data_IF_151939108292
#
_entry.id   IF_151939108292
#
_cell.length_a   1.000
_cell.length_b   1.000
_cell.length_c   1.000
_cell.angle_alpha   90.00
_cell.angle_beta   90.00
_cell.angle_gamma   90.00
#
_symmetry.space_group_name_H-M   'P 1'
#
loop_
_entity.id
_entity.type
_entity.pdbx_description
1 polymer ?
#
# COMPACT_ATOMS: atom_id res chain seq x y z
N UNK A 1 35.69 -27.41 1.86
CA UNK A 1 34.28 -27.33 1.46
C UNK A 1 34.01 -25.82 2.59
N UNK A 2 33.35 -24.94 1.75
CA UNK A 2 32.81 -23.87 2.09
C UNK A 2 31.68 -23.60 3.15
N UNK A 3 31.22 -23.09 4.11
CA UNK A 3 30.23 -23.02 5.07
C UNK A 3 29.82 -21.55 4.12
N UNK A 4 28.34 -22.36 4.28
CA UNK A 4 27.16 -21.41 3.89
C UNK A 4 26.93 -20.42 4.21
N UNK A 5 27.09 -19.60 5.36
CA UNK A 5 26.98 -18.39 5.71
C UNK A 5 25.39 -17.81 6.18
N UNK A 6 24.75 -18.95 6.53
CA UNK A 6 23.52 -19.05 7.60
C UNK A 6 23.78 -18.67 8.65
N UNK A 7 23.53 -17.28 9.13
CA UNK A 7 23.16 -17.11 10.35
C UNK A 7 21.77 -17.99 10.89
N UNK A 8 21.32 -18.76 11.43
CA UNK A 8 20.37 -18.81 12.06
C UNK A 8 19.98 -18.51 13.61
N UNK A 9 18.88 -17.41 13.94
CA UNK A 9 18.84 -17.40 15.04
C UNK A 9 17.51 -18.35 15.25
N UNK A 10 17.82 -19.04 16.61
CA UNK A 10 16.43 -20.23 17.33
C UNK A 10 16.26 -19.46 18.95
N UNK A 11 15.01 -18.81 18.63
CA UNK A 11 14.65 -18.20 19.80
C UNK A 11 14.21 -19.56 21.05
N UNK A 12 14.15 -19.27 22.17
CA UNK A 12 13.54 -20.17 22.91
C UNK A 12 11.79 -20.03 23.09
N UNK A 13 11.04 -20.96 22.76
CA UNK A 13 9.61 -20.67 23.08
C UNK A 13 9.54 -21.18 24.93
N UNK A 14 9.35 -19.61 25.24
CA UNK A 14 8.34 -19.67 26.37
C UNK A 14 7.45 -18.19 26.19
N UNK A 15 6.44 -18.40 25.63
CA UNK A 15 5.06 -17.01 25.56
C UNK A 15 5.66 -15.86 24.64
N UNK A 16 6.44 -15.93 23.57
CA UNK A 16 6.89 -15.15 22.47
C UNK A 16 6.43 -14.47 21.76
N UNK A 17 6.32 -13.70 21.57
CA UNK A 17 6.17 -12.60 20.86
C UNK A 17 7.22 -12.91 19.59
N UNK A 18 6.28 -13.38 18.29
CA UNK A 18 7.80 -13.10 17.81
C UNK A 18 7.70 -12.04 16.47
N UNK A 19 8.98 -11.20 16.90
CA UNK A 19 8.92 -9.41 16.58
C UNK A 19 10.06 -9.13 15.81
N UNK A 20 10.03 -8.71 14.66
CA UNK A 20 10.83 -8.22 13.53
C UNK A 20 10.92 -7.07 13.89
N UNK A 21 12.00 -6.11 14.25
CA UNK A 21 12.43 -4.46 14.57
C UNK A 21 13.39 -4.54 13.73
N UNK A 22 13.12 -3.44 12.59
CA UNK A 22 14.38 -2.93 12.09
C UNK A 22 14.12 -1.44 12.57
N UNK A 23 15.20 -0.90 12.52
CA UNK A 23 15.72 0.57 13.26
C UNK A 23 16.47 0.62 12.30
N UNK A 24 17.58 0.27 12.03
CA UNK A 24 18.76 0.59 11.04
C UNK A 24 18.25 0.78 9.83
N UNK A 25 19.59 0.60 8.77
CA UNK A 25 19.60 -0.09 7.28
C UNK A 25 19.67 -1.16 6.80
N UNK A 26 18.24 -1.98 6.09
CA UNK A 26 18.77 -3.24 5.83
C UNK A 26 18.76 -3.07 4.14
N UNK A 27 19.93 -3.34 3.64
CA UNK A 27 19.67 -3.25 1.96
C UNK A 27 20.52 -4.02 0.97
N UNK A 28 19.77 -4.52 0.02
CA UNK A 28 20.10 -5.52 -1.10
C UNK A 28 20.02 -4.70 -2.72
N UNK A 29 20.69 -3.88 -2.76
CA UNK A 29 20.76 -2.96 -3.73
C UNK A 29 20.36 -4.33 -5.50
N UNK A 30 18.94 -3.54 -5.82
CA UNK A 30 18.34 -4.27 -7.02
C UNK A 30 17.78 -5.42 -6.47
N UNK A 31 17.80 -5.70 -5.29
CA UNK A 31 17.50 -7.26 -5.12
C UNK A 31 16.34 -8.00 -4.33
N UNK A 32 16.26 -8.60 -3.57
CA UNK A 32 15.67 -9.36 -2.69
C UNK A 32 15.48 -8.98 -1.53
N UNK A 33 14.55 -8.45 -0.59
CA UNK A 33 14.51 -8.35 1.08
C UNK A 33 13.06 -8.55 1.54
N UNK A 34 13.28 -9.65 2.14
CA UNK A 34 11.86 -10.15 2.92
C UNK A 34 12.24 -10.55 4.53
N UNK A 35 11.21 -9.35 4.91
CA UNK A 35 11.22 -9.55 6.04
C UNK A 35 9.91 -10.97 6.63
N UNK A 36 10.18 -11.60 6.97
CA UNK A 36 8.67 -12.81 7.34
C UNK A 36 8.97 -13.46 8.83
N UNK A 37 7.42 -13.04 9.82
CA UNK A 37 7.64 -13.21 10.70
C UNK A 37 7.02 -14.61 10.92
N UNK A 38 7.14 -15.65 10.97
CA UNK A 38 6.08 -16.77 10.92
C UNK A 38 5.39 -17.13 11.67
N UNK A 39 3.45 -17.32 11.10
CA UNK A 39 2.34 -17.16 12.00
C UNK A 39 2.18 -18.82 12.44
N UNK A 40 2.92 -19.05 13.75
CA UNK A 40 2.41 -20.29 14.06
C UNK A 40 0.80 -20.80 14.51
N UNK A 41 0.45 -21.81 13.55
CA UNK A 41 -0.97 -22.23 14.02
C UNK A 41 -1.23 -21.84 15.49
N UNK A 42 -1.70 -20.65 15.60
CA UNK A 42 -2.86 -20.82 17.30
C UNK A 42 -2.82 -19.94 18.08
N UNK A 43 -1.25 -19.10 18.35
CA UNK A 43 -1.41 -17.96 19.49
C UNK A 43 -0.04 -17.13 19.34
N UNK A 44 0.77 -17.25 18.09
CA UNK A 44 1.46 -15.93 18.53
C UNK A 44 1.47 -14.67 17.40
N UNK A 45 1.40 -13.72 18.18
CA UNK A 45 0.93 -12.59 17.44
C UNK A 45 2.51 -12.12 16.96
N UNK A 46 2.62 -12.42 15.56
CA UNK A 46 3.94 -12.46 14.70
C UNK A 46 4.38 -10.81 14.32
N UNK A 47 4.87 -9.93 14.56
CA UNK A 47 4.76 -8.43 14.26
C UNK A 47 6.31 -7.69 13.77
N UNK A 48 5.77 -7.18 12.67
CA UNK A 48 7.08 -6.30 12.14
C UNK A 48 6.73 -5.33 12.59
N UNK A 49 8.42 -4.38 12.62
CA UNK A 49 7.54 -3.31 13.02
C UNK A 49 9.10 -2.82 12.14
N UNK A 50 8.67 -1.64 11.06
CA UNK A 50 10.34 -0.98 10.56
C UNK A 50 9.90 0.73 10.83
N UNK A 51 10.89 0.80 11.78
CA UNK A 51 10.91 2.29 11.66
C UNK A 51 12.66 2.70 11.48
N UNK A 52 13.06 2.09 10.68
CA UNK A 52 14.49 2.10 9.84
C UNK A 52 14.33 2.06 8.46
N UNK A 53 15.03 1.65 7.55
CA UNK A 53 15.30 2.25 6.43
C UNK A 53 15.37 0.69 5.25
N UNK A 54 14.48 0.05 4.84
CA UNK A 54 14.71 -0.68 3.81
C UNK A 54 14.69 -0.53 2.52
N UNK A 55 15.66 -0.63 1.97
CA UNK A 55 16.40 -0.06 0.70
C UNK A 55 16.85 -1.59 -0.56
N UNK A 56 15.83 -1.66 -1.50
CA UNK A 56 16.24 -2.73 -2.45
C UNK A 56 16.21 -1.50 -3.58
N UNK A 57 16.26 -0.26 -3.85
CA UNK A 57 16.19 0.93 -5.30
C UNK A 57 17.64 0.17 -5.85
N UNK A 58 17.84 0.19 -7.54
CA UNK A 58 18.74 0.38 -8.13
C UNK A 58 18.99 1.33 -9.21
N UNK A 59 19.91 1.95 -9.22
CA UNK A 59 20.37 3.21 -10.24
C UNK A 59 20.51 2.89 -11.73
N UNK A 60 20.83 1.99 -12.00
CA UNK A 60 20.56 1.71 -13.23
C UNK A 60 19.28 0.74 -13.85
N UNK A 61 19.35 -0.08 -13.17
CA UNK A 61 17.90 -1.15 -13.60
C UNK A 61 16.44 -0.91 -12.94
N UNK A 62 15.70 -1.76 -13.05
CA UNK A 62 14.65 -1.92 -12.30
C UNK A 62 14.91 -2.03 -10.91
N UNK A 63 14.14 -1.49 -10.12
CA UNK A 63 14.40 -1.53 -8.79
C UNK A 63 13.72 -2.93 -7.86
N UNK A 64 14.35 -3.46 -6.50
CA UNK A 64 14.19 -4.67 -6.61
C UNK A 64 12.89 -4.86 -5.72
N UNK A 65 12.94 -6.44 -5.31
CA UNK A 65 11.51 -6.60 -4.43
C UNK A 65 11.66 -6.52 -2.95
N UNK A 66 10.70 -6.24 -2.31
CA UNK A 66 10.82 -5.84 -0.62
C UNK A 66 9.52 -6.67 -0.18
N UNK A 67 9.40 -7.22 0.34
CA UNK A 67 7.93 -8.24 1.45
C UNK A 67 8.30 -8.39 2.37
N UNK A 68 7.16 -7.94 3.46
CA UNK A 68 6.51 -7.92 4.55
C UNK A 68 5.81 -8.70 5.11
N UNK A 69 5.89 -9.91 5.64
CA UNK A 69 5.08 -10.42 6.17
C UNK A 69 4.68 -10.88 7.74
N UNK A 70 4.08 -10.35 8.19
CA UNK A 70 3.90 -10.84 9.80
C UNK A 70 2.37 -10.76 9.94
N UNK A 71 1.68 -11.39 11.25
CA UNK A 71 0.45 -11.00 11.86
C UNK A 71 -0.15 -9.66 11.77
N UNK A 72 0.76 -8.55 12.19
CA UNK A 72 0.65 -7.78 12.12
C UNK A 72 2.06 -6.68 11.40
N UNK A 73 1.58 -5.84 10.46
CA UNK A 73 2.98 -4.99 10.08
C UNK A 73 3.12 -3.14 10.58
N UNK A 74 4.03 -2.75 11.08
CA UNK A 74 3.79 -1.05 11.16
C UNK A 74 4.95 -0.96 10.25
N UNK A 75 5.04 0.09 10.19
CA UNK A 75 5.89 1.18 9.39
C UNK A 75 5.33 2.51 9.64
N UNK A 76 6.64 3.12 10.02
CA UNK A 76 6.82 4.36 10.24
C UNK A 76 7.66 4.75 9.53
N UNK A 77 9.21 4.41 9.24
CA UNK A 77 10.63 4.20 8.85
C UNK A 77 10.04 4.43 7.30
N UNK A 78 10.96 3.90 6.60
CA UNK A 78 11.12 4.27 4.81
C UNK A 78 11.44 2.73 4.67
N UNK A 79 10.74 2.59 3.09
CA UNK A 79 11.28 1.42 2.53
C UNK A 79 11.11 1.47 0.59
N UNK A 80 12.18 1.60 0.20
CA UNK A 80 12.54 1.84 -1.03
C UNK A 80 12.67 0.52 -2.09
N UNK A 81 12.37 0.74 -3.17
CA UNK A 81 12.85 -0.44 -3.99
C UNK A 81 12.50 0.59 -5.78
N UNK A 82 13.48 1.80 -5.42
CA UNK A 82 13.33 2.73 -6.92
C UNK A 82 14.42 2.20 -7.77
N UNK A 83 13.66 2.27 -9.15
CA UNK A 83 15.08 2.03 -10.00
C UNK A 83 15.08 2.76 -11.13
N UNK A 84 16.45 2.58 -11.73
CA UNK A 84 17.05 3.84 -13.12
C UNK A 84 16.00 3.59 -14.48
N UNK A 85 15.50 2.24 -14.34
CA UNK A 85 14.65 1.65 -15.67
C UNK A 85 13.36 1.32 -15.55
N UNK A 86 13.17 0.85 -14.07
CA UNK A 86 11.55 1.37 -13.90
C UNK A 86 11.14 0.54 -12.20
N UNK A 87 10.19 0.94 -11.87
CA UNK A 87 10.42 0.36 -10.09
C UNK A 87 9.81 -0.32 -9.85
N UNK A 88 10.11 -1.05 -8.61
CA UNK A 88 10.28 -2.28 -7.89
C UNK A 88 9.32 -3.08 -7.45
N UNK A 89 8.97 -3.75 -6.87
CA UNK A 89 7.79 -4.60 -6.16
C UNK A 89 8.15 -4.03 -4.42
N UNK A 90 6.93 -3.38 -4.13
CA UNK A 90 6.93 -3.44 -2.35
C UNK A 90 5.72 -4.24 -2.41
N UNK A 91 5.41 -5.50 -1.38
CA UNK A 91 4.30 -6.79 -0.36
C UNK A 91 4.58 -5.73 0.59
N UNK A 92 3.15 -5.70 1.53
CA UNK A 92 3.35 -5.23 2.86
C UNK A 92 1.85 -6.03 3.25
N UNK A 93 1.74 -6.95 3.98
CA UNK A 93 1.25 -7.59 4.63
C UNK A 93 0.37 -8.67 3.50
N UNK A 94 0.25 -8.49 2.20
CA UNK A 94 -0.01 -9.54 1.69
C UNK A 94 -0.03 -9.38 0.41
N UNK A 95 -0.33 -9.63 -0.94
CA UNK A 95 -0.82 -9.61 -2.60
C UNK A 95 -1.45 -8.98 -3.15
N UNK A 96 -1.98 -8.89 -4.22
CA UNK A 96 -2.88 -8.19 -5.17
C UNK A 96 -4.13 -8.79 -4.37
N UNK A 97 -5.08 -8.30 -3.76
CA UNK A 97 -6.24 -8.43 -4.18
C UNK A 97 -6.65 -9.44 -2.67
N UNK A 98 -5.72 -9.34 -1.81
CA UNK A 98 -5.67 -10.23 -0.86
C UNK A 98 -4.86 -11.79 -1.05
N UNK A 99 -4.21 -11.77 -2.35
CA UNK A 99 -3.63 -13.37 -2.46
C UNK A 99 -2.86 -13.44 -1.46
N UNK A 100 -2.10 -14.75 -0.84
CA UNK A 100 -0.98 -15.04 0.03
C UNK A 100 0.23 -14.66 -0.97
N UNK A 101 1.31 -13.75 -0.35
CA UNK A 101 2.34 -13.51 -1.00
C UNK A 101 3.30 -14.52 -1.80
N UNK A 102 2.52 -15.43 -1.04
CA UNK A 102 3.64 -17.38 -1.69
C UNK A 102 3.46 -18.54 -0.90
N UNK A 103 2.99 -19.90 -1.31
CA UNK A 103 2.68 -20.76 -0.70
C UNK A 103 3.22 -20.47 1.23
N UNK A 104 2.43 -20.99 2.31
CA UNK A 104 2.75 -20.86 3.25
C UNK A 104 3.10 -19.63 3.84
N UNK A 105 2.84 -18.05 3.04
CA UNK A 105 3.01 -17.14 3.24
C UNK A 105 1.37 -16.34 3.99
N UNK A 106 0.80 -16.76 5.21
CA UNK A 106 -0.95 -16.48 5.19
C UNK A 106 -0.76 -13.90 5.29
N UNK A 107 -1.76 -14.01 4.95
CA UNK A 107 -1.88 -12.44 4.57
C UNK A 107 -1.81 -11.67 6.30
N UNK A 108 -1.55 -10.43 6.51
CA UNK A 108 -1.38 -9.69 7.53
C UNK A 108 -3.31 -9.94 8.07
N UNK A 109 -3.04 -9.75 9.16
CA UNK A 109 -4.48 -9.10 9.67
C UNK A 109 -4.61 -7.57 10.21
N UNK A 110 -3.59 -7.43 10.44
CA UNK A 110 -3.13 -5.57 10.61
C UNK A 110 -2.27 -4.74 10.02
N UNK A 111 -2.63 -4.39 9.24
CA UNK A 111 -1.42 -3.26 8.41
C UNK A 111 -1.45 -1.71 8.63
N UNK A 112 -0.46 -1.28 9.28
CA UNK A 112 -0.68 0.25 9.38
C UNK A 112 1.02 0.64 9.36
N UNK A 113 0.70 1.65 8.53
CA UNK A 113 1.73 2.85 7.73
C UNK A 113 0.84 3.48 8.63
N UNK A 114 2.23 4.87 9.03
CA UNK A 114 2.05 6.15 9.81
C UNK A 114 2.34 7.26 9.11
N UNK A 115 2.16 8.21 9.56
CA UNK A 115 2.07 9.39 8.78
C UNK A 115 3.76 9.95 8.48
N UNK A 116 5.06 9.77 8.78
CA UNK A 116 5.90 9.37 8.42
C UNK A 116 6.49 8.24 7.82
N UNK A 117 5.78 7.60 7.20
CA UNK A 117 6.44 6.46 6.66
C UNK A 117 6.51 6.96 5.06
N UNK A 118 7.44 6.57 3.87
CA UNK A 118 7.81 6.70 2.82
C UNK A 118 8.03 5.34 2.28
N UNK A 119 6.99 5.19 1.42
CA UNK A 119 7.16 3.52 0.28
C UNK A 119 7.49 3.94 -0.66
N UNK A 120 8.31 3.78 -1.88
CA UNK A 120 8.79 4.26 -3.14
C UNK A 120 9.34 3.37 -4.00
N UNK A 121 8.35 3.11 -5.13
CA UNK A 121 9.07 2.19 -6.22
C UNK A 121 8.75 3.40 -7.61
N UNK A 122 9.76 4.38 -7.08
CA UNK A 122 9.26 4.89 -8.67
C UNK A 122 10.57 4.49 -9.68
N UNK A 123 10.12 4.98 -10.49
CA UNK A 123 11.35 4.91 -12.15
C UNK A 123 12.06 6.48 -11.75
N UNK A 124 13.29 6.16 -11.82
CA UNK A 124 13.79 7.49 -11.88
C UNK A 124 14.62 8.26 -12.74
N UNK A 125 14.74 7.40 -14.05
CA UNK A 125 15.27 8.07 -15.38
C UNK A 125 13.87 8.00 -16.86
N UNK A 126 14.11 6.47 -17.43
CA UNK A 126 13.52 6.46 -18.19
C UNK A 126 13.09 5.02 -17.87
N UNK A 127 11.62 4.59 -17.37
CA UNK A 127 10.83 3.37 -16.74
C UNK A 127 9.44 3.71 -16.27
N UNK A 128 8.52 2.61 -16.49
CA UNK A 128 7.23 2.22 -15.60
C UNK A 128 7.71 2.47 -14.05
N UNK A 129 6.22 3.11 -13.46
CA UNK A 129 6.41 3.41 -11.96
C UNK A 129 6.22 1.53 -11.53
N UNK A 130 6.41 1.25 -10.13
CA UNK A 130 6.13 0.12 -9.82
C UNK A 130 5.35 -0.17 -9.43
N UNK A 131 5.54 -1.44 -8.55
CA UNK A 131 3.87 -1.92 -7.88
C UNK A 131 4.15 -2.00 -6.34
N UNK A 132 2.96 -1.25 -5.30
CA UNK A 132 2.97 -1.54 -4.13
C UNK A 132 1.55 -2.05 -3.65
N UNK A 133 1.90 -2.93 -3.10
CA UNK A 133 0.57 -3.46 -1.94
C UNK A 133 0.59 -3.67 -0.59
N UNK A 134 -0.30 -2.77 -0.57
CA UNK A 134 -0.69 -2.86 1.21
C UNK A 134 -1.99 -3.41 1.46
N UNK A 135 -1.85 -4.74 2.22
CA UNK A 135 -3.11 -5.54 2.33
C UNK A 135 -3.13 -5.91 3.90
N UNK A 136 -4.55 -6.41 4.48
CA UNK A 136 -4.45 -7.20 5.43
C UNK A 136 -6.10 -7.36 5.76
N UNK A 137 -5.92 -8.99 6.43
CA UNK A 137 -7.64 -9.27 6.52
C UNK A 137 -8.62 -8.91 7.41
N UNK A 138 -8.01 -7.93 8.48
CA UNK A 138 -9.04 -7.57 9.25
C UNK A 138 -8.55 -5.67 9.36
N UNK A 139 -7.46 -5.47 9.43
CA UNK A 139 -7.37 -3.74 9.18
C UNK A 139 -6.54 -3.40 8.53
N UNK A 140 -6.70 -2.80 7.22
CA UNK A 140 -5.56 -1.64 6.83
C UNK A 140 -5.79 0.09 7.15
N UNK A 141 -4.41 0.19 8.22
CA UNK A 141 -4.57 2.12 7.63
C UNK A 141 -3.77 2.24 7.02
N UNK A 142 -3.67 3.48 6.32
CA UNK A 142 -2.54 3.84 5.70
C UNK A 142 -2.64 5.44 5.72
N UNK A 143 -1.20 6.62 5.99
CA UNK A 143 -1.15 7.20 6.50
C UNK A 143 0.35 7.59 5.57
N UNK A 144 0.70 8.63 5.45
CA UNK A 144 2.31 9.05 5.07
C UNK A 144 1.90 8.34 3.17
N UNK A 145 3.70 8.73 2.82
CA UNK A 145 3.71 8.42 1.30
C UNK A 145 3.79 7.08 1.09
N UNK A 146 3.14 7.23 -0.33
CA UNK A 146 3.10 5.78 -1.50
C UNK A 146 3.26 6.31 -2.95
N UNK A 147 4.68 6.26 -3.65
CA UNK A 147 4.91 6.47 -4.64
C UNK A 147 5.41 5.18 -5.69
N UNK A 148 4.90 5.57 -6.72
CA UNK A 148 5.21 4.38 -7.76
C UNK A 148 5.13 5.63 -8.81
N UNK A 149 6.03 6.58 -9.19
CA UNK A 149 5.86 7.59 -10.06
C UNK A 149 6.69 6.88 -11.59
N UNK A 150 6.35 7.15 -12.39
CA UNK A 150 6.91 7.18 -14.20
C UNK A 150 8.44 7.73 -14.02
N UNK A 151 9.17 7.78 -14.65
CA UNK A 151 10.20 8.32 -14.86
C UNK A 151 10.54 9.21 -15.35
N UNK A 152 11.30 10.17 -15.18
CA UNK A 152 11.29 11.81 -15.56
C UNK A 152 11.95 12.31 -16.57
N UNK A 153 12.66 10.83 -17.80
CA UNK A 153 12.65 11.47 -19.12
C UNK A 153 11.58 10.23 -19.77
N UNK A 154 10.88 9.42 -19.25
CA UNK A 154 9.67 8.59 -20.05
C UNK A 154 9.46 7.42 -19.04
N UNK A 155 8.35 6.89 -19.39
CA UNK A 155 7.40 5.64 -19.05
C UNK A 155 6.33 6.55 -18.11
N UNK A 156 5.39 5.46 -17.77
CA UNK A 156 3.99 5.36 -17.26
C UNK A 156 3.95 5.41 -15.72
N UNK A 157 2.96 6.06 -15.46
CA UNK A 157 2.65 5.86 -13.15
C UNK A 157 2.91 3.84 -13.22
N UNK A 158 3.04 4.11 -12.20
CA UNK A 158 2.82 2.42 -11.69
C UNK A 158 1.51 2.33 -10.91
N UNK A 159 1.73 1.80 -9.91
CA UNK A 159 0.41 0.71 -9.34
C UNK A 159 0.43 0.68 -7.81
N UNK A 160 -0.57 1.00 -7.32
CA UNK A 160 -0.74 1.25 -5.94
C UNK A 160 -2.00 0.62 -5.24
N UNK A 161 -1.79 -0.59 -4.46
CA UNK A 161 -3.09 -1.02 -3.78
C UNK A 161 -3.46 -0.45 -2.35
N UNK A 162 -4.14 0.10 -1.97
CA UNK A 162 -4.38 0.03 -0.36
C UNK A 162 -5.67 -0.61 0.01
N UNK A 163 -5.37 -1.74 0.59
CA UNK A 163 -7.10 -2.42 0.73
C UNK A 163 -6.98 -3.12 2.08
N UNK A 164 -7.80 -3.99 1.98
CA UNK A 164 -8.60 -4.47 3.43
C UNK A 164 -9.79 -5.24 3.45
N UNK A 165 -9.51 -6.73 3.64
CA UNK A 165 -10.45 -7.49 3.99
C UNK A 165 -12.07 -7.26 4.19
N UNK A 166 -11.83 -6.55 6.02
CA UNK A 166 -12.67 -6.09 6.76
C UNK A 166 -12.93 -4.59 6.51
N UNK A 167 -11.65 -3.71 7.18
CA UNK A 167 -11.53 -2.33 7.64
C UNK A 167 -10.72 -1.56 6.64
N UNK A 168 -10.83 -1.03 5.96
CA UNK A 168 -10.01 -0.32 5.14
C UNK A 168 -10.22 1.53 5.57
N UNK A 169 -9.10 2.26 6.61
CA UNK A 169 -8.71 3.76 6.77
C UNK A 169 -7.50 4.24 5.80
N UNK A 170 -8.42 5.34 4.80
CA UNK A 170 -7.44 6.31 4.41
C UNK A 170 -7.39 6.79 5.02
N UNK A 171 -5.83 7.43 6.08
CA UNK A 171 -6.38 8.97 7.06
C UNK A 171 -5.49 10.08 6.20
N UNK A 172 -5.57 10.99 6.56
CA UNK A 172 -5.78 12.54 5.51
C UNK A 172 -4.22 12.62 5.41
N UNK A 173 -3.35 12.22 6.24
CA UNK A 173 -1.77 12.59 5.47
C UNK A 173 -1.50 11.28 5.23
N UNK A 174 -2.50 10.49 3.92
CA UNK A 174 -2.20 10.05 3.23
C UNK A 174 -1.86 10.92 1.84
N UNK A 175 -0.32 10.63 1.03
CA UNK A 175 0.14 10.99 -0.16
C UNK A 175 0.22 9.76 -1.10
N UNK A 176 -0.91 9.49 -2.46
CA UNK A 176 -0.30 8.90 -3.03
C UNK A 176 0.06 9.69 -4.93
N UNK A 177 1.02 9.21 -4.57
CA UNK A 177 1.84 9.42 -6.14
C UNK A 177 2.06 8.56 -7.68
N UNK A 178 1.28 8.28 -8.26
CA UNK A 178 1.27 7.30 -9.34
C UNK A 178 1.57 8.53 -10.66
N UNK A 179 2.14 9.52 -10.69
CA UNK A 179 2.05 10.89 -12.05
C UNK A 179 3.10 10.19 -12.60
N UNK A 180 3.22 10.35 -14.10
CA UNK A 180 4.23 10.07 -14.92
C UNK A 180 4.46 11.41 -15.74
N UNK A 181 5.43 12.23 -15.73
CA UNK A 181 5.33 13.52 -16.47
C UNK A 181 5.44 13.43 -18.19
N UNK A 182 5.91 12.17 -18.23
CA UNK A 182 5.98 11.88 -20.25
C UNK A 182 5.06 10.78 -20.28
N UNK A 183 4.55 10.14 -19.24
CA UNK A 183 3.66 8.94 -19.88
C UNK A 183 2.16 9.46 -19.10
N UNK A 184 1.64 8.11 -19.54
CA UNK A 184 0.48 8.24 -18.53
C UNK A 184 0.09 7.90 -16.89
N UNK A 185 -0.47 8.83 -16.34
CA UNK A 185 -0.55 8.13 -14.65
C UNK A 185 -1.20 7.23 -14.72
N UNK A 186 -0.14 6.65 -13.39
CA UNK A 186 -0.73 4.79 -12.90
C UNK A 186 -1.77 5.33 -12.71
N UNK A 187 -2.24 3.81 -11.46
CA UNK A 187 -3.52 3.41 -10.80
C UNK A 187 -2.79 3.29 -9.47
N UNK A 188 -4.39 3.98 -8.71
CA UNK A 188 -4.61 3.80 -7.37
C UNK A 188 -5.89 3.11 -7.19
N UNK A 189 -5.64 1.63 -6.34
CA UNK A 189 -6.80 0.86 -6.59
C UNK A 189 -7.08 0.75 -4.83
N UNK A 190 -8.38 0.55 -4.67
CA UNK A 190 -9.21 -0.14 -3.06
C UNK A 190 -10.52 -0.64 -3.53
N UNK A 191 -10.11 -2.20 -2.34
CA UNK A 191 -11.00 -3.27 -2.75
C UNK A 191 -12.21 -3.44 -1.31
N UNK A 192 -12.32 -2.48 -0.34
CA UNK A 192 -12.66 -2.95 0.86
C UNK A 192 -14.19 -3.74 0.50
N UNK A 193 -14.80 -3.92 1.48
CA UNK A 193 -15.99 -4.83 1.21
C UNK A 193 -17.00 -3.60 1.61
N UNK A 194 -17.38 -2.40 2.23
CA UNK A 194 -18.12 -1.02 2.16
C UNK A 194 -17.27 -0.13 2.33
N UNK A 195 -17.51 0.81 1.91
CA UNK A 195 -16.35 2.08 1.77
C UNK A 195 -17.56 3.81 2.22
N UNK A 196 -17.20 4.20 2.49
CA UNK A 196 -17.14 5.95 3.01
C UNK A 196 -16.12 6.54 2.36
N UNK A 197 -16.71 7.64 1.22
CA UNK A 197 -16.25 8.84 0.74
C UNK A 197 -16.75 9.93 1.39
N UNK A 198 -15.62 10.91 1.91
CA UNK A 198 -15.95 12.53 2.74
C UNK A 198 -15.32 13.31 2.64
N UNK A 199 -16.00 14.59 2.86
CA UNK A 199 -14.62 15.38 2.67
C UNK A 199 -13.90 15.16 4.01
N UNK A 200 -14.42 15.24 5.45
CA UNK A 200 -14.01 14.90 6.65
C UNK A 200 -12.99 13.99 6.90
N UNK A 201 -12.84 12.78 5.64
CA UNK A 201 -12.32 11.53 6.06
C UNK A 201 -12.09 10.71 7.17
N UNK A 202 -11.82 9.59 7.34
CA UNK A 202 -11.46 9.21 8.59
C UNK A 202 -12.00 9.32 10.28
N UNK A 203 -13.32 9.13 10.16
CA UNK A 203 -14.13 9.30 11.58
C UNK A 203 -13.74 8.76 12.90
N UNK A 204 -12.15 8.62 12.48
CA UNK A 204 -12.05 7.56 14.34
C UNK A 204 -12.19 6.50 14.23
N UNK A 205 -13.05 5.74 13.76
CA UNK A 205 -13.80 4.52 13.87
C UNK A 205 -13.11 3.60 13.23
N UNK A 206 -12.40 2.57 13.41
CA UNK A 206 -11.62 1.57 13.32
C UNK A 206 -12.21 0.19 12.81
N UNK A 207 -13.90 0.62 12.90
CA UNK A 207 -15.30 -0.41 12.64
C UNK A 207 -15.66 0.07 10.88
N UNK A 208 -15.34 1.06 10.24
CA UNK A 208 -15.61 1.42 9.05
C UNK A 208 -14.52 1.89 7.89
N UNK A 209 -14.82 1.35 6.66
CA UNK A 209 -13.73 2.06 5.63
C UNK A 209 -13.90 2.99 5.42
N UNK A 210 -12.94 3.81 4.91
CA UNK A 210 -13.15 5.02 4.95
C UNK A 210 -12.17 6.22 3.53
N UNK A 211 -12.29 6.70 3.41
CA UNK A 211 -11.21 7.36 2.64
C UNK A 211 -11.68 9.24 2.28
N UNK A 212 -10.73 10.01 2.64
CA UNK A 212 -10.88 11.49 2.32
C UNK A 212 -11.09 11.60 1.13
N UNK A 213 -12.05 12.89 0.59
CA UNK A 213 -11.84 13.13 -1.23
C UNK A 213 -10.73 13.81 -0.98
N UNK A 214 -10.21 14.45 0.08
CA UNK A 214 -8.48 15.59 -0.12
C UNK A 214 -7.49 14.53 -0.77
N UNK A 215 -7.36 13.11 -0.15
CA UNK A 215 -6.62 12.13 -1.13
C UNK A 215 -6.80 11.96 -2.41
N UNK A 216 -8.25 11.54 -2.45
CA UNK A 216 -8.77 11.34 -3.92
C UNK A 216 -8.53 12.44 -4.56
N UNK A 217 -8.44 13.61 -4.77
CA UNK A 217 -8.55 15.13 -5.59
C UNK A 217 -6.98 15.16 -5.74
N UNK A 218 -5.96 14.86 -4.20
CA UNK A 218 -5.05 14.83 -4.46
C UNK A 218 -4.03 13.94 -5.83
N UNK A 219 -4.14 12.51 -5.79
CA UNK A 219 -3.80 11.68 -6.85
C UNK A 219 -4.45 11.94 -8.14
N UNK A 220 -6.14 12.10 -8.23
CA UNK A 220 -6.41 12.60 -9.58
C UNK A 220 -5.78 14.06 -9.98
N UNK A 221 -5.70 15.28 -9.40
CA UNK A 221 -5.16 16.48 -9.75
C UNK A 221 -3.37 15.93 -10.04
N UNK A 222 -2.85 15.11 -9.78
CA UNK A 222 -1.35 14.69 -9.60
C UNK A 222 -1.65 13.93 -11.52
N UNK A 223 -2.98 13.92 -12.14
CA UNK A 223 -2.81 12.94 -13.42
C UNK A 223 -3.13 11.21 -13.03
N UNK A 224 -2.75 10.82 -12.15
CA UNK A 224 -3.32 9.42 -11.42
C UNK A 224 -4.77 9.24 -11.31
N UNK A 225 -4.71 7.81 -11.59
CA UNK A 225 -6.46 7.46 -12.17
C UNK A 225 -6.50 6.79 -10.40
N UNK A 226 -7.43 6.92 -9.91
CA UNK A 226 -8.36 5.92 -8.70
C UNK A 226 -9.43 4.88 -9.04
N UNK A 227 -9.35 4.13 -8.65
CA UNK A 227 -10.37 3.27 -8.80
C UNK A 227 -11.08 2.64 -7.35
N UNK A 228 -11.96 2.42 -6.78
CA UNK A 228 -12.85 1.71 -5.89
C UNK A 228 -13.70 0.61 -6.04
N UNK A 229 -13.30 -0.36 -5.61
CA UNK A 229 -14.10 -1.32 -6.54
C UNK A 229 -14.65 -2.33 -4.92
N UNK A 230 -15.58 -2.20 -4.85
CA UNK A 230 -16.10 -2.84 -3.17
C UNK A 230 -16.58 -4.69 -3.32
N UNK A 231 -16.49 -5.05 -2.70
CA UNK A 231 -16.71 -6.25 -2.27
C UNK A 231 -17.84 -6.72 -1.54
N UNK A 232 -18.63 -8.06 -1.56
CA UNK A 232 -19.72 -8.06 -0.27
C UNK A 232 -19.13 -8.95 0.51
N UNK A 233 -19.35 -9.24 1.68
CA UNK A 233 -18.58 -10.40 2.69
C UNK A 233 -19.02 -10.21 4.02
N UNK A 234 -18.60 -10.32 4.78
CA UNK A 234 -18.66 -10.69 6.45
C UNK A 234 -19.18 -9.41 6.97
N UNK A 235 -18.27 -8.45 6.80
CA UNK A 235 -18.25 -6.65 7.94
C UNK A 235 -18.76 -5.92 6.69
N UNK A 236 -19.35 -5.98 5.57
CA UNK A 236 -19.90 -4.94 4.72
C UNK A 236 -20.76 -5.59 3.77
N UNK A 237 -21.55 -4.77 3.05
CA UNK A 237 -22.33 -5.65 2.13
C UNK A 237 -21.88 -5.08 0.48
N UNK A 238 -21.09 -4.67 -0.03
CA UNK A 238 -20.38 -4.28 -1.56
C UNK A 238 -20.88 -2.93 -1.28
N UNK A 239 -21.13 -2.01 -0.23
CA UNK A 239 -21.81 -0.35 -0.67
C UNK A 239 -20.96 0.46 -0.66
N UNK A 240 -20.32 1.38 -2.02
CA UNK A 240 -19.78 2.63 -1.97
C UNK A 240 -20.65 3.96 -1.40
N UNK A 241 -20.89 4.90 -0.17
CA UNK A 241 -21.43 5.97 0.24
C UNK A 241 -20.52 7.12 0.35
N UNK A 242 -20.78 8.05 -0.47
CA UNK A 242 -20.32 9.37 -0.59
C UNK A 242 -21.12 10.51 0.43
N UNK A 243 -20.84 10.44 1.36
CA UNK A 243 -21.23 11.53 2.08
C UNK A 243 -20.35 12.66 2.59
N UNK A 244 -21.06 13.71 2.07
CA UNK A 244 -20.77 15.30 1.65
C UNK A 244 -18.98 15.21 0.96
N UNK A 245 -19.26 14.31 0.20
CA UNK A 245 -17.75 13.88 -0.43
C UNK A 245 -18.06 15.26 -1.68
N UNK A 246 -16.93 16.22 -1.63
CA UNK A 246 -16.72 16.35 -2.98
C UNK A 246 -15.04 16.52 -3.70
N UNK A 247 -15.40 15.83 -4.67
CA UNK A 247 -14.30 15.46 -5.96
C UNK A 247 -14.42 16.19 -7.06
N UNK A 248 -13.16 17.07 -6.85
CA UNK A 248 -13.02 17.82 -7.82
C UNK A 248 -11.41 17.62 -8.68
N UNK A 249 -11.33 17.37 -9.95
CA UNK A 249 -10.35 17.07 -10.79
C UNK A 249 -10.32 18.71 -11.31
N UNK A 250 -9.23 19.33 -11.20
CA UNK A 250 -9.32 21.07 -11.31
C UNK A 250 -7.50 21.18 -12.16
N UNK A 251 -6.74 20.38 -12.53
CA UNK A 251 -5.68 20.50 -13.29
C UNK A 251 -5.83 20.22 -14.49
N UNK A 252 -5.87 21.22 -15.48
CA UNK A 252 -6.38 21.06 -17.04
C UNK A 252 -4.75 20.18 -17.56
N UNK A 253 -4.72 19.34 -18.79
CA UNK A 253 -3.89 18.68 -19.21
C UNK A 253 -2.98 17.89 -18.56
N UNK A 254 -3.76 17.10 -17.63
CA UNK A 254 -3.06 15.68 -17.20
C UNK A 254 -4.32 14.44 -16.68
N UNK A 255 -4.61 13.64 -17.87
CA UNK A 255 -6.07 13.16 -17.48
C UNK A 255 -5.96 12.04 -16.62
N UNK A 256 -7.06 12.34 -15.80
CA UNK A 256 -7.15 11.13 -14.93
C UNK A 256 -8.38 10.59 -14.91
N UNK A 257 -8.57 9.28 -14.40
CA UNK A 257 -10.13 8.74 -14.06
C UNK A 257 -10.38 8.38 -12.66
N UNK A 258 -11.78 8.66 -12.01
CA UNK A 258 -12.48 8.03 -11.03
C UNK A 258 -12.93 6.89 -11.35
N UNK A 259 -13.20 5.89 -10.94
CA UNK A 259 -14.02 4.64 -11.38
C UNK A 259 -14.42 3.98 -10.01
N UNK A 260 -15.70 4.12 -9.77
CA UNK A 260 -16.33 3.51 -9.03
C UNK A 260 -17.26 2.24 -9.19
N UNK A 261 -16.84 1.45 -8.71
CA UNK A 261 -17.25 -0.42 -9.14
C UNK A 261 -18.22 -0.62 -7.52
N UNK A 262 -19.06 -0.86 -7.66
CA UNK A 262 -20.07 -1.06 -6.36
C UNK A 262 -20.17 -3.10 -6.67
N UNK A 263 -19.84 -3.91 -5.39
CA UNK A 263 -20.92 -4.74 -5.74
C UNK A 263 -22.43 -4.92 -5.22
N UNK A 264 -23.08 -3.85 -4.86
CA UNK A 264 -24.23 -3.48 -4.04
C UNK A 264 -25.03 -2.26 -4.78
N UNK A 265 -24.26 -1.66 -4.22
CA UNK A 265 -24.90 0.06 -4.11
C UNK A 265 -23.96 1.58 -4.39
N UNK A 266 -23.86 2.37 -5.10
CA UNK A 266 -23.28 3.49 -4.89
C UNK A 266 -24.29 4.44 -4.47
N UNK A 267 -24.45 5.06 -3.41
CA UNK A 267 -24.93 5.85 -2.60
C UNK A 267 -24.39 7.26 -2.33
N UNK A 268 -24.73 8.50 -2.23
CA UNK A 268 -24.20 10.16 -2.11
C UNK A 268 -25.54 11.04 -1.96
N UNK A 269 -25.09 11.50 -0.55
CA UNK A 269 -25.47 12.78 -0.04
C UNK A 269 -24.57 13.67 0.47
N UNK A 270 -25.20 15.05 -0.20
CA UNK A 270 -24.56 16.68 -0.41
C UNK A 270 -23.22 16.36 -1.01
N UNK A 271 -23.29 15.56 -2.15
CA UNK A 271 -21.16 15.33 -2.22
C UNK A 271 -21.16 15.44 -4.08
N UNK A 272 -20.88 16.49 -4.47
CA UNK A 272 -20.24 16.56 -5.90
C UNK A 272 -19.19 15.54 -6.38
N UNK A 273 -19.14 16.16 -7.54
CA UNK A 273 -17.98 14.93 -8.73
C UNK A 273 -18.21 15.64 -9.82
N UNK A 274 -16.92 16.59 -9.96
CA UNK A 274 -16.67 17.76 -11.09
C UNK A 274 -14.86 17.34 -12.02
#
# INVERSE_FOLDING_TARGET
MAGDGLTQIALREDDAQKIIRNTGTISAEGGKIALTAGMARGLVDALIDNSGVIEASSMTEQGGQIILSANTVNVTGAIHADGGSGGGQILIGGDYKGQPIQDGLANAKNTIIHDTAQITANATDVGDGGNIIVWADEHTSVNGLLAARGGQNGGNGGFIETSAKQYLQIGRETHIQVDAPHGQGGQWYLDPEDIVISDSGNDGNASTSDVATSTINATLNGGGNVTIETNSGASGNGDITLSYANINKTVDNNDATLTLIADRHITGSYSTIR
#
